data_IF_479163379652
#
_entry.id   IF_479163379652
#
_cell.length_a   1.000
_cell.length_b   1.000
_cell.length_c   1.000
_cell.angle_alpha   90.00
_cell.angle_beta   90.00
_cell.angle_gamma   90.00
#
_symmetry.space_group_name_H-M   'P 1'
#
loop_
_entity.id
_entity.type
_entity.pdbx_description
1 polymer ?
#
# COMPACT_ATOMS: atom_id res chain seq x y z
N UNK A 1 12.10 21.66 6.41
CA UNK A 1 11.53 21.34 5.07
C UNK A 1 11.79 22.32 3.99
N UNK A 2 13.14 22.98 4.15
CA UNK A 2 14.06 24.03 2.80
C UNK A 2 14.99 23.48 2.38
N UNK A 3 15.04 21.99 2.89
CA UNK A 3 16.32 21.70 2.62
C UNK A 3 16.38 21.39 1.21
N UNK A 4 15.27 21.07 0.32
CA UNK A 4 14.73 19.98 -0.81
C UNK A 4 13.80 20.40 -1.66
N UNK A 5 13.06 21.75 -1.28
CA UNK A 5 11.84 22.22 -1.99
C UNK A 5 11.98 24.06 -1.27
N UNK A 6 12.11 24.42 -2.87
CA UNK A 6 11.95 26.25 -2.83
C UNK A 6 11.03 26.62 -3.61
N UNK A 7 9.60 26.01 -3.23
CA UNK A 7 8.50 26.50 -4.03
C UNK A 7 7.98 26.46 -5.26
N UNK A 8 8.60 26.05 -6.21
CA UNK A 8 8.33 25.19 -7.64
C UNK A 8 7.77 24.84 -7.65
N UNK A 9 6.84 24.77 -8.96
CA UNK A 9 5.93 23.71 -9.54
C UNK A 9 6.71 22.53 -9.43
N UNK A 10 6.11 21.57 -8.49
CA UNK A 10 6.88 19.79 -8.34
C UNK A 10 6.00 19.06 -9.68
N UNK A 11 6.63 18.46 -10.43
CA UNK A 11 6.08 18.16 -11.71
C UNK A 11 6.16 16.27 -11.40
N UNK A 12 7.41 15.89 -10.65
CA UNK A 12 7.23 14.37 -10.05
C UNK A 12 8.50 14.32 -8.98
N UNK A 13 7.99 12.93 -7.81
CA UNK A 13 8.15 13.13 -7.13
C UNK A 13 9.21 11.35 -6.59
N UNK A 14 9.95 11.43 -6.39
CA UNK A 14 10.54 9.87 -6.30
C UNK A 14 11.29 9.63 -5.03
N UNK A 15 10.88 8.92 -4.50
CA UNK A 15 11.25 7.74 -2.91
C UNK A 15 12.19 7.07 -3.26
N UNK A 16 13.02 6.49 -2.55
CA UNK A 16 13.75 5.67 -2.48
C UNK A 16 14.50 5.14 -1.34
N UNK A 17 13.66 3.66 -0.55
CA UNK A 17 14.61 3.39 0.69
C UNK A 17 15.07 2.23 0.33
N UNK A 18 16.07 2.72 1.33
CA UNK A 18 17.32 1.84 1.45
C UNK A 18 17.18 0.84 2.76
N UNK A 19 17.79 -0.43 3.45
CA UNK A 19 17.83 -1.18 4.29
C UNK A 19 16.58 -1.69 4.81
N UNK A 20 16.05 -2.32 3.23
CA UNK A 20 14.41 -3.38 3.65
C UNK A 20 14.90 -4.21 4.69
N UNK A 21 14.53 -4.78 5.80
CA UNK A 21 14.43 -6.20 6.11
C UNK A 21 13.38 -6.74 6.54
N UNK A 22 13.66 -8.13 6.45
CA UNK A 22 12.35 -9.25 6.19
C UNK A 22 11.52 -9.13 7.25
N UNK A 23 10.19 -8.66 7.10
CA UNK A 23 8.92 -8.94 7.75
C UNK A 23 8.95 -9.91 9.01
N UNK A 24 9.79 -10.40 10.01
CA UNK A 24 9.78 -11.37 10.27
C UNK A 24 9.38 -10.85 12.22
N UNK A 25 10.06 -9.86 12.15
CA UNK A 25 10.09 -8.59 13.57
C UNK A 25 8.42 -8.19 13.70
N UNK A 26 7.59 -7.98 14.57
CA UNK A 26 6.72 -7.36 14.90
C UNK A 26 6.79 -6.48 15.51
N UNK A 27 6.95 -5.10 15.46
CA UNK A 27 7.13 -3.60 16.65
C UNK A 27 5.94 -4.01 17.16
N UNK A 28 6.12 -4.28 18.55
CA UNK A 28 4.79 -4.18 19.84
C UNK A 28 4.12 -3.04 19.96
N UNK A 29 3.07 -2.99 19.93
CA UNK A 29 2.48 -1.50 20.23
C UNK A 29 1.81 -1.58 21.80
N UNK A 30 1.86 -0.85 22.79
CA UNK A 30 1.27 -0.91 23.84
C UNK A 30 -0.52 -0.88 23.68
N UNK A 31 -0.91 -0.19 22.85
CA UNK A 31 -2.41 -0.07 22.48
C UNK A 31 -2.82 -0.63 21.55
N UNK A 32 -2.30 -1.90 21.11
CA UNK A 32 -2.57 -3.28 19.66
C UNK A 32 -2.05 -4.10 19.99
N UNK A 33 -2.86 -4.48 21.40
CA UNK A 33 -2.90 -6.28 21.73
C UNK A 33 -3.20 -6.91 20.70
N UNK A 34 -3.61 -6.80 19.67
CA UNK A 34 -4.20 -8.04 18.54
C UNK A 34 -3.35 -7.19 16.98
N UNK A 35 -2.79 -6.87 17.24
CA UNK A 35 -2.02 -5.84 16.01
C UNK A 35 -1.14 -7.15 15.07
N UNK A 36 -0.88 -8.68 15.84
CA UNK A 36 -0.59 -9.89 15.28
C UNK A 36 -1.87 -10.42 13.86
N UNK A 37 -2.59 -10.25 14.16
CA UNK A 37 -3.99 -10.20 13.92
C UNK A 37 -4.25 -9.80 12.93
N UNK A 38 -4.50 -8.77 12.82
CA UNK A 38 -4.58 -7.43 11.71
C UNK A 38 -3.09 -7.88 10.47
N UNK A 39 -1.93 -8.44 10.77
CA UNK A 39 -0.77 -8.91 10.05
C UNK A 39 -1.27 -10.30 9.46
N UNK A 40 -1.52 -10.90 10.09
CA UNK A 40 -1.88 -12.16 9.26
C UNK A 40 -2.63 -12.01 8.32
N UNK A 41 -4.47 -11.36 9.10
CA UNK A 41 -5.22 -11.12 8.15
C UNK A 41 -4.22 -10.34 6.47
N UNK A 42 -3.32 -9.35 6.90
CA UNK A 42 -2.99 -8.72 5.92
C UNK A 42 -1.89 -9.81 4.67
N UNK A 43 -1.50 -10.88 5.16
CA UNK A 43 -0.78 -11.97 4.48
C UNK A 43 -2.22 -12.75 3.67
N UNK A 44 -3.31 -12.82 4.54
CA UNK A 44 -4.27 -13.86 3.45
C UNK A 44 -4.82 -12.85 2.47
N UNK A 45 -4.97 -11.63 2.65
CA UNK A 45 -5.54 -10.86 2.12
C UNK A 45 -4.05 -10.80 0.52
N UNK A 46 -2.88 -10.51 0.59
CA UNK A 46 -1.94 -10.77 -0.33
C UNK A 46 -1.75 -11.87 -1.41
N UNK A 47 -2.50 -12.99 -0.16
CA UNK A 47 -2.20 -14.25 -0.89
C UNK A 47 -3.34 -15.01 -1.42
N UNK A 48 -4.21 -14.50 -1.62
CA UNK A 48 -5.56 -13.96 -2.59
C UNK A 48 -5.48 -13.09 -3.28
N UNK A 49 -4.49 -12.18 -3.63
CA UNK A 49 -4.51 -10.82 -4.44
C UNK A 49 -3.02 -11.71 -5.82
N UNK A 50 -2.36 -12.31 -4.99
CA UNK A 50 -1.25 -12.65 -5.61
C UNK A 50 -1.60 -14.20 -6.61
N UNK A 51 -2.91 -14.81 -5.71
CA UNK A 51 -3.46 -15.84 -6.68
C UNK A 51 -4.84 -15.48 -8.01
N UNK A 52 -5.68 -14.52 -7.05
CA UNK A 52 -6.74 -14.29 -8.39
C UNK A 52 -6.19 -12.84 -8.82
N UNK A 53 -5.54 -11.62 -8.96
CA UNK A 53 -5.42 -10.74 -9.22
C UNK A 53 -6.00 -9.63 -7.90
N UNK A 54 -4.87 -8.53 -8.23
CA UNK A 54 -5.11 -7.01 -7.68
C UNK A 54 -6.81 -6.37 -7.56
N UNK A 55 -7.48 -7.16 -7.92
CA UNK A 55 -9.07 -6.74 -8.13
C UNK A 55 -9.52 -8.00 -7.02
N UNK A 56 -9.51 -9.15 -6.71
CA UNK A 56 -10.03 -10.35 -6.22
C UNK A 56 -10.37 -9.84 -5.00
N UNK A 57 -10.15 -9.20 -4.03
CA UNK A 57 -10.30 -8.73 -2.56
C UNK A 57 -9.97 -7.15 -2.55
N UNK A 58 -10.73 -6.29 -2.11
CA UNK A 58 -10.35 -5.15 -1.98
C UNK A 58 -11.25 -4.54 -0.73
N UNK A 59 -10.81 -3.58 0.00
CA UNK A 59 -11.41 -3.01 1.03
C UNK A 59 -12.75 -2.28 0.71
N UNK A 60 -13.97 -2.34 1.64
CA UNK A 60 -14.89 -1.28 1.45
C UNK A 60 -15.00 -0.07 0.84
N UNK A 61 -13.76 0.74 1.89
CA UNK A 61 -13.83 2.04 1.20
C UNK A 61 -13.20 2.04 0.10
N UNK A 62 -12.87 1.07 -0.65
CA UNK A 62 -12.11 0.79 -2.32
C UNK A 62 -13.08 1.20 -3.10
N UNK A 63 -14.53 1.00 -2.67
CA UNK A 63 -15.48 1.10 -3.67
C UNK A 63 -16.10 2.51 -3.35
N UNK A 64 -15.78 3.73 -2.73
CA UNK A 64 -16.49 4.54 -2.56
C UNK A 64 -15.84 5.48 -4.13
N UNK A 65 -16.40 6.86 -3.79
CA UNK A 65 -16.00 7.69 -5.33
C UNK A 65 -14.34 8.49 -4.54
N UNK A 66 -13.94 8.27 -3.42
CA UNK A 66 -12.40 8.57 -3.35
C UNK A 66 -11.31 7.42 -3.28
N UNK A 67 -12.38 6.23 -3.78
CA UNK A 67 -11.34 5.19 -3.70
C UNK A 67 -10.58 4.62 -4.70
N UNK A 68 -9.33 4.74 -4.50
CA UNK A 68 -8.16 4.64 -5.95
C UNK A 68 -8.07 2.88 -6.26
N UNK A 69 -7.87 2.41 -5.78
CA UNK A 69 -7.75 0.97 -5.94
C UNK A 69 -8.33 -0.05 -6.58
N UNK A 70 -9.29 0.32 -6.99
CA UNK A 70 -10.26 -0.48 -7.88
C UNK A 70 -9.85 0.12 -9.60
N UNK A 71 -10.16 1.52 -9.70
CA UNK A 71 -9.34 1.72 -10.76
C UNK A 71 -8.01 1.73 -11.28
N UNK A 72 -7.20 1.55 -10.07
CA UNK A 72 -6.07 1.30 -10.11
C UNK A 72 -5.78 -0.11 -10.97
N UNK A 73 -6.38 -1.18 -10.74
CA UNK A 73 -6.53 -2.58 -10.63
C UNK A 73 -6.85 -2.85 -12.20
N UNK A 74 -7.04 -1.92 -13.39
CA UNK A 74 -7.57 -1.73 -14.20
C UNK A 74 -6.30 -1.61 -15.08
N UNK A 75 -5.30 -0.62 -14.49
CA UNK A 75 -4.03 -0.11 -15.23
C UNK A 75 -2.87 -1.32 -14.69
N UNK A 76 -2.91 -1.86 -15.90
CA UNK A 76 -1.45 -2.47 -16.19
C UNK A 76 0.37 -1.94 -16.14
N UNK A 77 1.14 -2.01 -14.95
CA UNK A 77 2.11 -1.62 -15.01
C UNK A 77 2.47 0.16 -15.20
N UNK A 78 0.81 1.19 -14.98
CA UNK A 78 0.60 2.45 -15.23
C UNK A 78 0.23 2.99 -16.41
N UNK A 79 0.23 2.02 -17.40
CA UNK A 79 -0.17 2.08 -18.50
C UNK A 79 -1.74 1.74 -18.71
N UNK A 80 -2.97 2.48 -19.28
CA UNK A 80 -4.00 1.67 -19.64
C UNK A 80 -3.80 0.59 -21.46
N UNK A 81 -3.73 -0.40 -20.99
CA UNK A 81 -3.81 -1.59 -22.08
C UNK A 81 -5.34 -0.73 -22.75
#
# INVERSE_FOLDING_TARGET
MKENYRGQTVRSVSLSITKLVDDYEMQLDLFDIDGWKKRELGYVVDKIRNKYGSAAILRAVSFTGAGTALHRSKLVGGQKG
#
